data_IF_439598531969
#
_entry.id   IF_439598531969
#
_cell.length_a   1.000
_cell.length_b   1.000
_cell.length_c   1.000
_cell.angle_alpha   90.00
_cell.angle_beta   90.00
_cell.angle_gamma   90.00
#
_symmetry.space_group_name_H-M   'P 1'
#
loop_
_entity.id
_entity.type
_entity.pdbx_description
1 polymer ?
#
# COMPACT_ATOMS: atom_id res chain seq x y z
N UNK A 1 8.58 4.55 -1.57
CA UNK A 1 8.08 5.59 -2.26
C UNK A 1 9.02 6.54 -3.47
N UNK A 2 10.40 5.87 -3.43
CA UNK A 2 11.53 6.46 -4.54
C UNK A 2 11.15 5.96 -5.94
N UNK A 3 10.59 4.98 -6.06
CA UNK A 3 10.62 4.15 -7.08
C UNK A 3 9.33 4.72 -8.25
N UNK A 4 8.35 5.23 -7.73
CA UNK A 4 7.37 6.09 -7.89
C UNK A 4 6.53 7.37 -7.67
N UNK A 5 6.17 8.36 -8.36
CA UNK A 5 5.34 9.25 -8.46
C UNK A 5 3.91 9.28 -8.25
N UNK A 6 3.40 9.79 -7.25
CA UNK A 6 2.50 9.20 -6.55
C UNK A 6 1.52 10.50 -7.08
N UNK A 7 -0.14 10.68 -8.05
CA UNK A 7 -0.23 11.63 -8.25
C UNK A 7 -2.16 11.62 -7.86
N UNK A 8 -2.22 10.57 -7.35
CA UNK A 8 -3.88 10.74 -6.61
C UNK A 8 -3.68 9.80 -5.14
N UNK A 9 -4.54 9.75 -4.37
CA UNK A 9 -4.79 8.67 -3.01
C UNK A 9 -5.89 8.41 -2.58
N UNK A 10 -6.32 7.66 -2.54
CA UNK A 10 -7.58 7.00 -1.91
C UNK A 10 -7.60 6.47 -0.70
N UNK A 11 -8.38 6.40 0.12
CA UNK A 11 -8.67 5.81 1.17
C UNK A 11 -9.29 4.79 1.13
N UNK A 12 -8.93 2.86 1.73
CA UNK A 12 -9.93 2.10 1.02
C UNK A 12 -9.89 1.07 2.73
N UNK A 13 -11.21 0.64 2.87
CA UNK A 13 -11.20 -0.69 3.98
C UNK A 13 -10.49 -2.14 3.10
N UNK A 14 -10.27 -2.39 4.10
CA UNK A 14 -9.59 -4.01 4.00
C UNK A 14 -10.13 -5.16 4.48
N UNK A 15 -10.20 -6.26 3.44
CA UNK A 15 -11.31 -7.52 4.11
C UNK A 15 -10.46 -8.48 4.61
N UNK A 16 -10.20 -8.63 5.93
CA UNK A 16 -9.52 -9.52 7.11
C UNK A 16 -10.15 -10.47 7.97
N UNK A 17 -9.01 -11.47 8.03
CA UNK A 17 -9.67 -12.48 9.20
C UNK A 17 -9.64 -12.29 10.39
N UNK A 18 -9.65 -12.46 11.57
CA UNK A 18 -9.51 -11.82 13.12
C UNK A 18 -8.41 -12.14 13.46
N UNK A 19 -7.73 -13.08 12.79
CA UNK A 19 -5.93 -13.32 13.02
C UNK A 19 -5.33 -12.28 12.28
N UNK A 20 -5.38 -12.37 11.09
CA UNK A 20 -4.65 -11.03 10.56
C UNK A 20 -4.79 -10.14 10.82
N UNK A 21 -5.96 -9.43 11.86
CA UNK A 21 -6.16 -8.02 12.42
C UNK A 21 -5.46 -7.97 13.78
N UNK A 22 -4.84 -9.61 14.34
CA UNK A 22 -4.24 -9.25 15.05
C UNK A 22 -2.74 -9.12 15.08
N UNK A 23 -2.36 -9.91 13.66
CA UNK A 23 -0.68 -9.51 13.46
C UNK A 23 -0.43 -8.60 13.01
N UNK A 24 -1.60 -7.81 11.86
CA UNK A 24 -1.09 -6.41 11.55
C UNK A 24 -1.54 -5.47 13.18
N UNK A 25 -2.08 -5.63 13.74
CA UNK A 25 -1.63 -5.23 15.59
C UNK A 25 -0.49 -5.23 16.00
N UNK A 26 0.45 -6.01 15.66
CA UNK A 26 1.34 -6.69 16.39
C UNK A 26 2.58 -5.96 15.26
N UNK A 27 2.11 -5.74 14.09
CA UNK A 27 3.17 -4.78 13.65
C UNK A 27 3.82 -6.08 12.20
N UNK A 28 3.37 -6.88 12.38
CA UNK A 28 3.38 -7.84 11.27
C UNK A 28 3.22 -8.20 9.80
N UNK A 29 3.03 -6.97 9.19
CA UNK A 29 2.17 -7.15 7.82
C UNK A 29 3.88 -6.48 7.05
N UNK A 30 3.97 -6.91 5.67
CA UNK A 30 4.22 -6.39 4.68
C UNK A 30 3.92 -6.06 3.48
N UNK A 31 4.35 -4.66 2.95
CA UNK A 31 3.15 -3.75 1.45
C UNK A 31 4.40 -3.82 0.37
N UNK A 32 5.78 -3.98 0.42
CA UNK A 32 6.82 -3.85 -0.34
C UNK A 32 6.45 -4.15 -1.49
N UNK A 33 6.19 -5.63 -1.62
CA UNK A 33 5.75 -6.09 -2.98
C UNK A 33 4.16 -6.03 -3.19
N UNK A 34 3.35 -5.59 -2.85
CA UNK A 34 1.96 -5.35 -2.57
C UNK A 34 1.70 -4.44 -4.05
N UNK A 35 0.26 -5.18 -4.45
CA UNK A 35 0.52 -4.30 -5.41
C UNK A 35 -1.48 -4.54 -5.60
N UNK A 36 -2.03 -3.38 -6.67
CA UNK A 36 -3.63 -3.50 -6.73
C UNK A 36 -4.22 -3.85 -7.87
N UNK A 37 -5.11 -4.94 -7.97
CA UNK A 37 -5.51 -4.88 -9.47
C UNK A 37 -6.89 -4.75 -9.04
N UNK A 38 -7.65 -4.13 -10.23
CA UNK A 38 -9.12 -3.63 -10.57
C UNK A 38 -9.65 -5.29 -11.29
N UNK A 39 -9.97 -5.55 -11.10
CA UNK A 39 -11.02 -7.46 -11.16
C UNK A 39 -12.26 -6.94 -11.31
N UNK A 40 -13.01 -7.70 -12.27
CA UNK A 40 -14.81 -7.42 -12.50
C UNK A 40 -15.13 -6.44 -11.68
N UNK A 41 -14.80 -5.65 -11.40
CA UNK A 41 -15.30 -4.35 -10.86
C UNK A 41 -14.97 -4.26 -9.14
N UNK A 42 -14.02 -4.99 -8.68
CA UNK A 42 -13.77 -5.05 -7.58
C UNK A 42 -12.22 -4.34 -7.56
N UNK A 43 -11.61 -4.04 -6.21
CA UNK A 43 -10.40 -3.71 -5.59
C UNK A 43 -9.52 -5.05 -4.92
N UNK A 44 -8.44 -5.42 -5.47
CA UNK A 44 -8.12 -6.67 -5.10
C UNK A 44 -6.48 -6.26 -4.23
N UNK A 45 -6.23 -6.31 -3.68
CA UNK A 45 -4.68 -6.53 -3.19
C UNK A 45 -4.16 -7.61 -3.63
N UNK A 46 -2.94 -8.01 -4.17
CA UNK A 46 -2.42 -9.47 -4.43
C UNK A 46 -0.78 -8.74 -3.36
N UNK A 47 -0.15 -10.09 -3.29
CA UNK A 47 1.09 -10.03 -2.66
C UNK A 47 1.34 -9.20 -1.30
N UNK A 48 0.11 -8.94 -0.64
CA UNK A 48 0.42 -8.19 0.75
C UNK A 48 0.86 -9.81 1.62
N UNK A 49 1.91 -9.47 2.09
CA UNK A 49 2.16 -10.62 3.38
C UNK A 49 1.59 -10.04 4.62
N UNK A 50 1.29 -10.93 5.36
CA UNK A 50 0.63 -10.72 6.50
C UNK A 50 1.47 -11.89 6.96
N UNK A 51 2.30 -12.34 7.79
CA UNK A 51 2.74 -13.46 9.27
C UNK A 51 1.41 -14.15 9.88
N UNK A 52 1.20 -15.22 9.97
CA UNK A 52 0.42 -15.97 10.72
C UNK A 52 0.92 -14.96 12.26
N UNK A 53 -0.80 -15.22 13.21
CA UNK A 53 -0.47 -15.04 14.24
C UNK A 53 -0.33 -16.35 15.03
N UNK A 54 0.85 -16.35 16.03
CA UNK A 54 1.60 -17.70 16.20
C UNK A 54 0.40 -18.06 17.55
N UNK A 55 -0.41 -17.54 18.31
CA UNK A 55 -1.18 -18.15 18.94
C UNK A 55 -2.72 -18.41 18.07
N UNK A 56 -2.95 -18.64 16.45
CA UNK A 56 -3.41 -18.85 15.51
C UNK A 56 -3.95 -19.85 15.22
N UNK A 57 -3.65 -21.19 15.79
CA UNK A 57 -3.64 -22.63 15.34
C UNK A 57 -4.40 -23.08 14.12
N UNK A 58 -5.30 -23.31 14.34
CA UNK A 58 -6.12 -23.84 12.74
C UNK A 58 -6.63 -22.41 12.00
N UNK A 59 -6.88 -21.35 12.87
CA UNK A 59 -7.71 -20.64 11.98
C UNK A 59 -6.69 -19.53 11.16
N UNK A 60 -5.28 -19.31 11.61
CA UNK A 60 -4.61 -18.81 10.74
C UNK A 60 -5.21 -18.89 8.97
N UNK A 61 -4.48 -18.15 7.77
CA UNK A 61 -4.79 -18.46 6.36
C UNK A 61 -3.34 -17.96 5.76
N UNK A 62 -3.35 -18.40 4.22
CA UNK A 62 -2.54 -18.49 3.60
C UNK A 62 -1.79 -16.85 4.03
N UNK A 63 -0.39 -16.36 4.29
CA UNK A 63 0.15 -15.03 4.39
C UNK A 63 -0.22 -14.16 3.34
N UNK A 64 0.02 -14.84 2.16
CA UNK A 64 -0.13 -13.85 0.52
C UNK A 64 -1.21 -13.86 -0.06
N UNK A 65 -2.35 -14.78 0.78
CA UNK A 65 -3.89 -14.41 0.10
C UNK A 65 -4.59 -13.44 -0.26
N UNK A 66 -5.26 -13.10 -1.49
CA UNK A 66 -5.79 -12.19 -2.34
C UNK A 66 -6.70 -11.56 -1.15
N UNK A 67 -6.48 -10.09 -1.06
CA UNK A 67 -7.48 -9.36 -0.04
C UNK A 67 -8.36 -8.56 -1.02
N UNK A 68 -9.77 -8.36 -0.66
CA UNK A 68 -10.30 -7.36 -1.44
C UNK A 68 -10.38 -6.34 -0.24
N UNK A 69 -10.31 -5.12 -1.26
CA UNK A 69 -10.81 -3.91 -0.83
C UNK A 69 -11.94 -3.02 -0.66
N UNK A 70 -12.62 -2.53 -0.14
CA UNK A 70 -13.96 -1.64 0.03
C UNK A 70 -13.52 -0.34 0.14
N UNK A 71 -14.02 0.53 -1.49
CA UNK A 71 -14.39 1.50 -2.05
C UNK A 71 -15.68 1.60 -2.66
N UNK A 72 -15.90 3.30 -2.75
CA UNK A 72 -17.28 3.24 -3.20
C UNK A 72 -16.97 3.33 -5.36
N UNK A 73 -18.23 2.14 -5.46
CA UNK A 73 -18.45 1.72 -6.94
C UNK A 73 -17.81 2.82 -7.95
N UNK A 74 -17.99 4.25 -7.87
CA UNK A 74 -17.43 5.76 -8.50
C UNK A 74 -16.35 5.47 -8.41
N UNK A 75 -15.42 5.06 -7.34
CA UNK A 75 -14.43 5.39 -7.03
C UNK A 75 -12.92 4.06 -8.08
N UNK A 76 -13.82 2.90 -7.99
CA UNK A 76 -13.36 1.35 -8.48
C UNK A 76 -13.38 2.12 -9.85
N UNK A 77 -14.75 2.49 -10.56
CA UNK A 77 -14.51 3.26 -11.80
C UNK A 77 -13.40 3.74 -12.70
N UNK A 78 -13.28 4.88 -11.47
CA UNK A 78 -12.34 5.93 -11.64
C UNK A 78 -11.03 5.49 -12.11
N UNK A 79 -10.55 4.83 -11.12
CA UNK A 79 -9.53 4.23 -10.74
C UNK A 79 -9.31 2.81 -12.09
N UNK A 80 -10.28 2.34 -12.16
CA UNK A 80 -10.25 1.49 -13.43
C UNK A 80 -9.64 2.27 -14.77
N UNK A 81 -10.26 3.60 -14.86
CA UNK A 81 -10.11 3.87 -15.98
C UNK A 81 -8.85 4.71 -16.17
N UNK A 82 -8.36 5.19 -14.76
CA UNK A 82 -7.02 5.79 -14.90
C UNK A 82 -5.66 4.76 -15.01
N UNK A 83 -6.29 3.22 -14.48
CA UNK A 83 -5.02 2.24 -14.45
C UNK A 83 -4.79 1.91 -16.17
N UNK A 84 -6.12 1.82 -16.61
CA UNK A 84 -6.48 1.43 -18.06
C UNK A 84 -5.27 2.49 -19.21
N UNK A 85 -4.91 3.51 -18.75
CA UNK A 85 -4.21 4.45 -19.24
C UNK A 85 -2.79 3.97 -19.02
N UNK A 86 -2.16 4.09 -20.06
CA UNK A 86 -1.23 3.83 -20.24
C UNK A 86 -0.48 4.41 -19.29
N UNK A 87 0.80 3.30 -18.28
CA UNK A 87 1.93 3.28 -17.31
C UNK A 87 1.14 3.54 -16.13
N UNK A 88 -0.02 3.82 -15.71
CA UNK A 88 -0.46 3.60 -14.29
C UNK A 88 -0.43 2.61 -13.59
N UNK A 89 -0.40 2.15 -12.35
CA UNK A 89 -0.38 1.33 -11.16
C UNK A 89 -0.74 2.24 -10.31
N UNK A 90 -1.65 0.56 -9.28
CA UNK A 90 -2.11 0.76 -7.88
C UNK A 90 -1.04 0.10 -7.25
N UNK A 91 -0.53 1.04 -6.17
CA UNK A 91 0.15 0.41 -5.27
C UNK A 91 -0.20 0.77 -3.55
N UNK A 92 -0.12 0.20 -2.67
CA UNK A 92 -0.48 0.46 -1.43
C UNK A 92 0.39 1.12 -0.56
N UNK A 93 0.40 2.37 0.01
CA UNK A 93 1.32 3.09 0.23
C UNK A 93 1.44 3.35 1.66
N UNK A 94 0.53 2.60 2.61
CA UNK A 94 0.38 2.49 4.19
C UNK A 94 -0.80 2.02 4.35
N UNK A 95 -0.68 1.33 5.09
CA UNK A 95 -1.61 0.35 6.65
C UNK A 95 -1.16 0.79 8.08
N UNK A 96 -2.66 1.45 7.84
CA UNK A 96 -2.96 1.89 9.83
C UNK A 96 -4.02 1.52 10.06
N UNK A 97 -4.14 1.81 11.25
CA UNK A 97 -5.37 1.30 12.24
C UNK A 97 -5.97 3.07 12.43
N UNK A 98 -6.95 3.17 11.79
CA UNK A 98 -8.26 4.14 11.93
C UNK A 98 -8.28 3.89 13.72
N UNK A 99 -8.87 5.60 13.80
CA UNK A 99 -9.76 5.95 15.27
C UNK A 99 -10.65 5.12 15.52
N UNK A 100 -11.70 4.39 14.32
CA UNK A 100 -13.08 3.72 15.09
C UNK A 100 -11.97 2.49 15.02
N UNK A 101 -10.90 2.04 14.78
CA UNK A 101 -10.30 0.39 15.68
C UNK A 101 -10.23 -0.49 14.20
N UNK A 102 -11.08 0.03 12.86
CA UNK A 102 -10.84 -0.48 11.91
C UNK A 102 -9.59 -0.33 10.93
N UNK A 103 -8.68 -1.54 10.53
CA UNK A 103 -7.93 -1.12 9.80
C UNK A 103 -8.12 -0.91 8.25
N UNK A 104 -7.24 0.45 7.82
CA UNK A 104 -7.37 1.25 6.60
C UNK A 104 -5.99 0.79 5.50
N UNK A 105 -6.29 0.44 4.24
CA UNK A 105 -5.33 1.05 3.21
C UNK A 105 -5.23 2.14 2.66
N UNK A 106 -4.16 3.35 2.43
CA UNK A 106 -4.02 4.04 1.60
C UNK A 106 -3.32 3.54 0.37
N UNK A 107 -4.11 3.71 -0.93
CA UNK A 107 -3.96 3.53 -1.93
C UNK A 107 -3.08 4.61 -2.70
N UNK A 108 -2.22 4.42 -3.62
CA UNK A 108 -1.69 5.81 -4.25
C UNK A 108 -1.74 5.25 -5.95
N UNK A 109 -2.15 5.81 -6.81
CA UNK A 109 -2.13 6.40 -8.23
C UNK A 109 -0.38 6.10 -8.64
N UNK A 110 -0.18 5.60 -9.07
CA UNK A 110 1.78 6.06 -9.04
C UNK A 110 1.75 5.52 -10.66
N UNK A 111 2.66 6.45 -11.01
CA UNK A 111 3.72 6.45 -12.58
C UNK A 111 4.55 5.78 -12.11
N UNK A 112 5.68 5.28 -12.79
CA UNK A 112 6.87 5.17 -13.06
C UNK A 112 7.50 6.63 -13.33
N UNK A 113 8.79 6.79 -12.26
CA UNK A 113 9.54 7.77 -12.26
C UNK A 113 10.47 7.31 -13.66
N UNK A 114 11.29 8.62 -14.18
CA UNK A 114 12.09 8.28 -15.47
C UNK A 114 13.27 8.37 -14.31
N UNK A 115 14.69 7.56 -15.27
CA UNK A 115 16.04 7.18 -14.92
C UNK A 115 16.21 8.92 -14.00
N UNK A 116 16.20 10.10 -14.70
CA UNK A 116 16.37 10.84 -14.72
C UNK A 116 15.98 11.63 -13.20
N UNK A 117 14.76 11.33 -12.99
CA UNK A 117 13.97 12.09 -11.93
C UNK A 117 14.19 11.19 -10.85
N UNK A 118 14.28 9.77 -10.71
CA UNK A 118 15.10 9.24 -9.80
C UNK A 118 16.51 9.67 -9.04
N UNK A 119 17.58 10.22 -10.45
CA UNK A 119 18.68 10.91 -9.82
C UNK A 119 18.31 12.12 -8.84
N UNK A 120 17.55 12.91 -9.35
CA UNK A 120 17.30 14.04 -8.42
C UNK A 120 16.62 13.65 -7.01
N UNK A 121 15.84 12.84 -6.86
CA UNK A 121 15.53 12.71 -5.44
C UNK A 121 16.23 12.34 -4.66
N UNK A 122 17.51 11.58 -5.68
CA UNK A 122 18.50 10.74 -4.93
C UNK A 122 19.31 11.96 -3.69
N UNK A 123 20.05 12.47 -5.08
CA UNK A 123 20.52 13.74 -4.74
C UNK A 123 19.76 14.53 -3.47
N UNK A 124 18.88 15.57 -3.81
CA UNK A 124 17.47 15.93 -2.36
C UNK A 124 17.50 15.16 -1.16
N UNK A 125 17.54 13.69 -1.63
CA UNK A 125 17.56 12.78 0.39
C UNK A 125 18.89 13.13 0.50
N UNK A 126 19.83 13.15 0.10
CA UNK A 126 21.30 13.43 0.50
C UNK A 126 21.56 14.45 1.09
N UNK A 127 21.28 14.96 0.42
CA UNK A 127 21.33 16.95 0.73
C UNK A 127 20.38 17.52 2.05
N UNK A 128 19.39 16.55 1.69
CA UNK A 128 18.70 16.82 3.39
C UNK A 128 19.01 15.87 4.64
N UNK A 129 19.43 14.73 4.31
CA UNK A 129 20.35 14.01 5.45
C UNK A 129 21.54 14.74 6.06
N UNK A 130 22.40 15.18 5.12
CA UNK A 130 23.40 16.25 5.37
C UNK A 130 23.29 17.20 6.55
N UNK A 131 22.31 18.29 5.74
CA UNK A 131 21.59 19.47 7.11
C UNK A 131 21.39 19.05 8.14
N UNK A 132 20.89 17.58 8.14
CA UNK A 132 19.94 17.14 9.07
C UNK A 132 21.00 16.42 10.52
N UNK A 133 22.02 16.29 9.89
CA UNK A 133 23.10 15.50 10.36
C UNK A 133 23.96 16.84 11.15
N UNK A 134 23.96 18.32 10.40
CA UNK A 134 24.67 19.34 10.65
C UNK A 134 23.84 20.17 12.00
N UNK A 135 23.00 19.86 11.99
CA UNK A 135 21.95 20.72 12.73
C UNK A 135 21.60 20.11 14.44
N UNK A 136 22.35 19.12 14.22
CA UNK A 136 22.50 17.77 15.28
C UNK A 136 23.62 18.26 16.22
N UNK A 137 24.80 18.89 16.00
CA UNK A 137 26.20 19.05 16.64
C UNK A 137 25.86 20.67 17.15
#
# INVERSE_FOLDING_TARGET
TFDYCVEEKLECGIELKGTEVKSIRLGKASIKEAWVAVEDGELIIHNMHISPYEMGSYFNQDPIRNRRLLAHKREIRKLAATVKQDGMTLIPLRVYLANNGLIKVELGVCKGKKNYDKRQTLKAKDAKREVERSQAY
#
